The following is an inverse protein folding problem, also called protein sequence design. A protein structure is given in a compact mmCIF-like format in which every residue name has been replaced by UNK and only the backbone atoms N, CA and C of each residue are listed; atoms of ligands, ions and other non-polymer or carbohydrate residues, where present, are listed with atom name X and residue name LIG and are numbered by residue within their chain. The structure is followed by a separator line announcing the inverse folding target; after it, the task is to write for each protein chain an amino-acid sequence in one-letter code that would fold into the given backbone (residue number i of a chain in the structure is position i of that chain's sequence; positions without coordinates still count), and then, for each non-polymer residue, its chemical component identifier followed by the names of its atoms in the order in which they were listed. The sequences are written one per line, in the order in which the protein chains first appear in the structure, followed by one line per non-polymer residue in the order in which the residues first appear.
data_IF_476564964749
#
_entry.id   IF_476564964749
#
_cell.length_a   1.000
_cell.length_b   1.000
_cell.length_c   1.000
_cell.angle_alpha   90.00
_cell.angle_beta   90.00
_cell.angle_gamma   90.00
#
_symmetry.space_group_name_H-M   'P 1'
#
loop_
_entity.id
_entity.type
_entity.pdbx_description
1 polymer ?
#
# COMPACT_ATOMS: atom_id res chain seq x y z
N UNK A 1 -1.10 -39.53 -41.92
CA UNK A 1 -0.13 -40.33 -42.84
C UNK A 1 1.18 -40.59 -42.38
N UNK A 2 1.84 -42.05 -43.40
CA UNK A 2 2.90 -42.36 -42.85
C UNK A 2 4.04 -41.33 -43.45
N UNK A 3 5.07 -40.20 -43.12
CA UNK A 3 5.73 -39.91 -43.56
C UNK A 3 7.14 -40.45 -43.90
N UNK A 4 7.23 -41.70 -43.78
CA UNK A 4 8.32 -42.35 -44.52
C UNK A 4 7.94 -42.90 -46.20
N UNK A 5 6.46 -42.52 -46.23
CA UNK A 5 6.20 -42.74 -48.17
C UNK A 5 5.66 -41.21 -48.35
N UNK A 6 6.18 -41.38 -49.80
CA UNK A 6 6.10 -42.22 -50.63
C UNK A 6 7.51 -42.98 -51.04
N UNK A 7 7.83 -44.21 -50.95
CA UNK A 7 8.84 -45.08 -51.08
C UNK A 7 9.08 -45.69 -52.77
N UNK A 8 10.88 -46.15 -52.92
CA UNK A 8 10.99 -46.52 -54.46
C UNK A 8 10.21 -47.55 -54.44
N UNK A 9 9.62 -47.97 -53.76
CA UNK A 9 8.25 -49.42 -54.02
C UNK A 9 6.90 -49.36 -53.89
N UNK A 10 6.78 -47.80 -53.85
CA UNK A 10 5.21 -47.61 -53.45
C UNK A 10 5.07 -47.24 -55.05
N UNK A 11 3.64 -48.45 -55.11
CA UNK A 11 2.81 -47.88 -56.46
C UNK A 11 2.42 -46.43 -57.20
N UNK A 12 2.72 -46.07 -58.55
CA UNK A 12 2.56 -44.96 -59.06
C UNK A 12 1.32 -44.31 -58.54
N UNK A 13 -0.03 -45.62 -58.66
CA UNK A 13 -1.51 -45.07 -58.31
C UNK A 13 -1.68 -44.82 -57.05
N UNK A 14 -0.64 -45.01 -56.12
CA UNK A 14 -0.94 -44.53 -54.53
C UNK A 14 -0.07 -42.90 -54.47
N UNK A 15 1.14 -43.03 -54.88
CA UNK A 15 1.99 -42.00 -55.22
C UNK A 15 0.97 -40.36 -54.85
N UNK A 16 0.11 -40.79 -55.90
CA UNK A 16 -0.25 -38.71 -55.96
C UNK A 16 -1.09 -38.92 -54.45
N UNK A 17 -1.85 -40.07 -54.13
CA UNK A 17 -3.36 -39.89 -52.76
C UNK A 17 -1.83 -39.30 -51.67
N UNK A 18 -1.07 -40.22 -51.52
CA UNK A 18 -0.22 -40.18 -50.38
C UNK A 18 0.54 -38.42 -50.31
N UNK A 19 0.94 -38.71 -51.42
CA UNK A 19 1.38 -36.71 -51.72
C UNK A 19 0.43 -35.94 -51.13
N UNK A 20 -1.04 -35.96 -51.96
CA UNK A 20 -1.98 -35.37 -51.67
C UNK A 20 -2.60 -35.22 -49.85
N UNK A 21 -2.31 -36.00 -49.40
CA UNK A 21 -2.64 -36.41 -48.04
C UNK A 21 -1.27 -35.74 -47.44
N UNK A 22 -0.15 -35.66 -47.86
CA UNK A 22 1.00 -35.04 -46.80
C UNK A 22 0.63 -33.38 -46.76
N UNK A 23 0.20 -32.90 -47.75
CA UNK A 23 -0.01 -31.66 -48.15
C UNK A 23 -1.47 -30.91 -47.32
N UNK A 24 -1.95 -31.49 -47.25
CA UNK A 24 -3.51 -32.02 -46.23
C UNK A 24 -2.94 -31.39 -44.99
N UNK A 25 -2.39 -32.69 -44.31
CA UNK A 25 -1.48 -32.76 -43.33
C UNK A 25 -0.63 -30.60 -43.01
N UNK A 26 0.12 -30.56 -43.62
CA UNK A 26 1.09 -29.51 -43.76
C UNK A 26 0.20 -28.37 -43.84
N UNK A 27 -1.11 -28.39 -44.44
CA UNK A 27 -1.67 -26.97 -44.94
C UNK A 27 -2.73 -26.95 -43.30
N UNK A 28 -3.17 -28.16 -42.41
CA UNK A 28 -3.69 -27.71 -41.72
C UNK A 28 -2.76 -27.42 -40.20
N UNK A 29 -0.93 -27.70 -40.74
CA UNK A 29 -0.52 -27.77 -39.45
C UNK A 29 -1.48 -28.70 -38.57
N UNK A 30 -1.67 -29.87 -38.37
CA UNK A 30 -2.13 -30.60 -38.11
C UNK A 30 -2.19 -32.03 -38.29
N UNK A 31 -0.90 -33.05 -37.38
CA UNK A 31 -0.25 -34.38 -37.88
C UNK A 31 -0.48 -34.99 -36.30
N UNK A 32 -1.65 -34.85 -35.80
CA UNK A 32 -2.61 -35.61 -34.72
C UNK A 32 -2.03 -37.65 -35.28
N UNK A 33 -2.86 -37.59 -36.60
CA UNK A 33 -3.09 -38.90 -37.03
C UNK A 33 -1.95 -38.99 -38.02
N UNK A 34 -0.60 -38.72 -38.06
CA UNK A 34 0.74 -39.44 -38.64
C UNK A 34 1.70 -40.22 -37.96
N UNK A 35 1.78 -40.72 -38.41
CA UNK A 35 3.15 -41.76 -38.35
C UNK A 35 4.25 -41.55 -38.95
N UNK A 36 5.84 -42.09 -38.00
CA UNK A 36 7.08 -42.00 -38.66
C UNK A 36 7.58 -40.52 -39.01
N UNK A 37 7.30 -39.65 -37.82
CA UNK A 37 7.09 -38.16 -38.15
C UNK A 37 9.31 -37.69 -37.89
N UNK A 38 9.48 -37.34 -38.59
CA UNK A 38 10.82 -36.44 -38.27
C UNK A 38 10.64 -35.68 -36.86
N UNK A 39 12.09 -35.41 -36.03
CA UNK A 39 11.64 -34.70 -35.02
C UNK A 39 11.84 -33.34 -35.98
N UNK A 40 11.08 -32.28 -34.67
CA UNK A 40 10.69 -30.43 -35.53
C UNK A 40 9.83 -30.39 -35.92
N UNK A 41 9.03 -31.19 -36.33
CA UNK A 41 7.93 -30.64 -36.69
C UNK A 41 6.53 -29.89 -36.01
N UNK A 42 6.15 -29.02 -36.22
CA UNK A 42 5.09 -28.47 -35.24
C UNK A 42 3.91 -28.14 -35.30
N UNK A 43 3.05 -28.26 -34.82
CA UNK A 43 1.56 -28.39 -34.98
C UNK A 43 0.75 -27.33 -33.64
N UNK A 44 -0.49 -26.98 -34.23
CA UNK A 44 -1.41 -26.67 -33.68
C UNK A 44 -2.05 -27.14 -32.73
N UNK A 45 -1.74 -27.91 -31.21
CA UNK A 45 -2.56 -28.87 -30.34
C UNK A 45 -3.93 -27.68 -30.34
N UNK A 46 -5.06 -28.16 -30.87
CA UNK A 46 -6.06 -27.81 -30.75
C UNK A 46 -6.96 -27.45 -29.00
N UNK A 47 -6.23 -28.64 -28.55
CA UNK A 47 -7.49 -28.71 -27.07
C UNK A 47 -6.14 -27.91 -26.37
N UNK A 48 -4.66 -27.99 -26.23
CA UNK A 48 -3.93 -27.20 -25.17
C UNK A 48 -3.76 -25.87 -25.80
N UNK A 49 -4.34 -25.05 -27.07
CA UNK A 49 -4.69 -24.14 -27.48
C UNK A 49 -2.96 -23.62 -27.42
N UNK A 50 -2.27 -24.27 -27.43
CA UNK A 50 -0.23 -23.78 -28.14
C UNK A 50 -0.02 -24.82 -29.14
N UNK A 51 1.38 -24.29 -29.38
CA UNK A 51 2.21 -24.52 -30.77
C UNK A 51 2.73 -25.74 -29.60
N UNK A 52 2.77 -27.09 -30.54
CA UNK A 52 3.85 -28.42 -29.68
C UNK A 52 4.79 -28.74 -31.19
N UNK A 53 6.18 -29.24 -30.52
CA UNK A 53 6.61 -29.93 -31.12
C UNK A 53 7.29 -31.56 -31.06
N UNK A 54 7.57 -32.02 -32.13
CA UNK A 54 7.67 -33.40 -32.39
C UNK A 54 8.97 -33.86 -31.94
N UNK A 55 9.07 -34.31 -30.48
CA UNK A 55 10.62 -34.72 -30.04
C UNK A 55 10.84 -35.76 -30.78
N UNK A 56 10.08 -36.41 -31.51
CA UNK A 56 10.66 -38.16 -31.89
C UNK A 56 9.79 -39.38 -31.80
N UNK A 57 9.49 -38.92 -30.23
CA UNK A 57 8.30 -39.78 -29.83
C UNK A 57 7.15 -39.15 -28.92
N UNK A 58 7.17 -38.13 -28.76
CA UNK A 58 5.84 -37.29 -28.35
C UNK A 58 5.85 -35.74 -28.54
N UNK A 59 4.66 -35.33 -29.09
CA UNK A 59 4.10 -34.31 -29.13
C UNK A 59 4.51 -33.02 -27.74
N UNK A 60 5.46 -32.31 -27.49
CA UNK A 60 5.82 -31.56 -25.73
C UNK A 60 5.66 -29.89 -26.31
N UNK A 61 5.08 -29.40 -25.53
CA UNK A 61 5.57 -28.22 -25.46
C UNK A 61 6.79 -27.23 -26.01
N UNK A 62 6.50 -26.74 -27.57
CA UNK A 62 7.26 -25.65 -28.38
C UNK A 62 8.12 -24.73 -27.03
N UNK A 63 8.04 -24.15 -26.31
CA UNK A 63 8.67 -23.59 -25.25
C UNK A 63 8.22 -23.49 -23.43
N UNK A 64 8.71 -23.84 -22.83
CA UNK A 64 8.04 -23.55 -21.46
C UNK A 64 7.43 -21.78 -21.39
N UNK A 65 7.96 -20.97 -21.96
CA UNK A 65 7.28 -19.51 -21.49
C UNK A 65 7.12 -18.67 -22.86
N UNK A 66 5.61 -18.55 -23.09
CA UNK A 66 4.93 -17.81 -24.21
C UNK A 66 5.06 -16.38 -24.14
N UNK A 67 6.07 -15.34 -24.84
CA UNK A 67 5.96 -14.00 -24.52
C UNK A 67 5.02 -13.79 -25.73
N UNK A 68 3.79 -13.43 -25.62
CA UNK A 68 2.46 -13.03 -26.41
C UNK A 68 2.74 -11.91 -26.38
N UNK A 69 3.12 -11.21 -27.51
CA UNK A 69 2.69 -9.56 -27.37
C UNK A 69 1.22 -9.24 -28.06
N UNK A 70 0.78 -9.13 -26.94
CA UNK A 70 -0.93 -8.90 -26.79
C UNK A 70 -1.36 -7.28 -27.51
N UNK A 71 -1.55 -6.80 -27.67
CA UNK A 71 -1.57 -4.86 -28.49
C UNK A 71 -2.07 -4.54 -27.17
N UNK A 72 -2.93 -4.60 -26.91
CA UNK A 72 -3.88 -4.44 -26.12
C UNK A 72 -4.06 -5.48 -24.81
N UNK A 73 -2.98 -5.42 -23.98
CA UNK A 73 -4.03 -6.53 -22.52
C UNK A 73 -3.90 -5.68 -21.52
N UNK A 74 -4.99 -5.55 -21.21
CA UNK A 74 -5.70 -4.58 -19.97
C UNK A 74 -5.41 -5.00 -19.30
N UNK A 75 -5.09 -6.38 -19.11
CA UNK A 75 -4.53 -7.24 -17.90
C UNK A 75 -3.19 -7.19 -17.83
N UNK A 76 -2.34 -6.57 -18.86
CA UNK A 76 -0.89 -6.18 -18.20
C UNK A 76 -0.36 -5.20 -17.89
N UNK A 77 -1.58 -4.49 -17.23
CA UNK A 77 -1.32 -3.48 -16.38
C UNK A 77 -1.48 -3.66 -15.02
N UNK A 78 -1.13 -5.19 -14.60
CA UNK A 78 -1.25 -5.55 -13.10
C UNK A 78 0.58 -5.41 -13.06
N UNK A 79 1.20 -4.18 -12.67
CA UNK A 79 2.26 -4.34 -11.87
C UNK A 79 2.21 -5.07 -10.76
N UNK A 80 3.10 -6.30 -10.29
CA UNK A 80 3.36 -7.73 -9.69
C UNK A 80 2.06 -8.33 -9.34
N UNK A 81 1.16 -8.46 -10.65
CA UNK A 81 -0.38 -9.21 -10.50
C UNK A 81 -0.88 -8.28 -9.20
N UNK A 82 -1.27 -7.42 -9.56
CA UNK A 82 -2.19 -6.25 -8.52
C UNK A 82 -3.14 -5.41 -9.26
N UNK A 83 -4.14 -5.30 -9.24
CA UNK A 83 -5.02 -4.02 -9.47
C UNK A 83 -4.84 -3.01 -9.45
N UNK A 84 -4.99 -2.44 -10.46
CA UNK A 84 -5.16 -0.58 -10.23
C UNK A 84 -5.10 0.23 -9.12
N UNK A 85 -6.38 -0.67 -8.58
CA UNK A 85 -6.65 0.01 -7.32
C UNK A 85 -5.92 -0.17 -6.37
N UNK A 86 -4.72 -1.38 -6.07
CA UNK A 86 -4.22 -1.78 -4.79
C UNK A 86 -3.20 -0.53 -4.50
N UNK A 87 -3.07 0.05 -5.82
CA UNK A 87 -1.82 1.54 -5.75
C UNK A 87 -2.12 2.49 -5.58
N UNK A 88 -3.50 2.80 -5.62
CA UNK A 88 -3.98 4.36 -5.56
C UNK A 88 -4.91 3.72 -3.90
N UNK A 89 -5.06 3.13 -3.03
CA UNK A 89 -4.78 2.71 -1.69
C UNK A 89 -3.90 2.94 -0.83
N UNK A 90 -3.87 4.19 -0.25
CA UNK A 90 -2.98 4.22 1.31
C UNK A 90 -2.66 2.95 2.39
N UNK A 91 -3.61 2.55 2.49
CA UNK A 91 -3.48 1.57 3.35
C UNK A 91 -3.20 0.68 2.68
N UNK A 92 -2.32 0.10 1.65
CA UNK A 92 -1.62 -0.55 1.22
C UNK A 92 -0.01 -0.61 1.04
N UNK A 93 -0.05 0.69 1.29
CA UNK A 93 1.47 1.14 1.54
C UNK A 93 2.07 1.18 2.90
N UNK A 94 2.72 -0.09 3.16
CA UNK A 94 3.56 -1.21 4.18
C UNK A 94 4.87 -0.30 4.67
N UNK A 95 5.44 0.16 3.66
CA UNK A 95 6.51 0.88 3.96
C UNK A 95 6.71 2.09 4.69
N UNK A 96 8.11 3.09 4.82
CA UNK A 96 7.96 4.44 5.46
C UNK A 96 8.08 5.81 4.12
N UNK A 97 7.60 6.39 4.28
CA UNK A 97 7.84 7.86 3.38
C UNK A 97 8.68 8.59 3.60
N UNK A 98 9.42 8.74 2.58
CA UNK A 98 11.36 9.68 2.67
C UNK A 98 10.65 11.04 3.01
N UNK A 99 11.08 11.94 3.90
CA UNK A 99 10.64 13.23 4.33
C UNK A 99 10.34 13.72 3.33
N UNK A 100 11.40 14.50 2.55
CA UNK A 100 10.95 14.85 1.17
C UNK A 100 9.85 14.86 -0.07
N UNK A 101 8.86 13.13 0.29
CA UNK A 101 7.93 13.04 -0.26
C UNK A 101 6.70 13.35 0.59
N UNK A 102 6.80 14.00 1.86
CA UNK A 102 6.40 14.80 3.07
C UNK A 102 5.78 16.14 2.51
N UNK A 103 4.56 16.60 1.79
CA UNK A 103 4.67 17.71 1.17
C UNK A 103 4.02 18.41 2.55
N UNK A 104 4.35 19.96 2.58
CA UNK A 104 4.06 21.20 3.93
C UNK A 104 2.53 20.65 4.11
N UNK A 105 2.06 20.37 5.30
CA UNK A 105 0.90 20.18 5.87
C UNK A 105 0.27 21.04 6.91
N UNK A 106 -0.58 21.72 5.61
CA UNK A 106 -1.39 22.65 6.80
C UNK A 106 -2.49 21.97 8.13
N UNK A 107 -2.17 23.02 9.06
CA UNK A 107 -2.87 22.95 10.30
C UNK A 107 -4.20 22.08 10.51
N UNK A 108 -4.85 22.47 9.73
CA UNK A 108 -6.30 21.87 9.33
C UNK A 108 -6.30 20.38 9.37
N UNK A 109 -5.26 19.95 8.63
CA UNK A 109 -5.11 18.84 8.37
C UNK A 109 -5.06 17.42 9.17
N UNK A 110 -4.42 18.19 10.40
CA UNK A 110 -4.62 17.30 11.96
C UNK A 110 -5.53 17.41 12.61
N UNK A 111 -6.66 16.74 12.37
CA UNK A 111 -7.92 16.93 12.67
C UNK A 111 -8.40 15.73 14.29
N UNK A 112 -7.35 14.85 14.43
CA UNK A 112 -7.69 13.67 15.69
C UNK A 112 -6.36 13.42 15.82
N UNK A 113 -5.96 12.71 17.43
CA UNK A 113 -4.87 11.90 17.86
C UNK A 113 -4.42 13.14 19.11
N UNK A 114 -3.00 12.86 19.43
CA UNK A 114 -2.32 13.79 20.17
C UNK A 114 -0.83 13.71 20.15
N UNK A 115 -0.20 14.86 19.77
CA UNK A 115 1.09 15.56 19.51
C UNK A 115 1.86 14.78 21.28
N UNK A 116 2.87 14.35 20.85
CA UNK A 116 3.87 13.93 22.05
C UNK A 116 4.21 14.88 22.64
N UNK A 117 4.84 15.21 23.36
CA UNK A 117 5.32 16.53 24.36
C UNK A 117 6.48 17.12 23.61
N UNK A 118 7.56 16.04 23.03
CA UNK A 118 8.88 16.44 22.64
C UNK A 118 8.47 17.09 21.07
N UNK A 119 6.82 17.23 20.37
CA UNK A 119 6.53 17.51 19.05
C UNK A 119 6.05 18.98 19.46
N UNK A 120 5.54 19.46 21.00
CA UNK A 120 5.29 20.94 21.20
C UNK A 120 6.38 21.47 21.25
N UNK A 121 6.57 22.92 20.75
CA UNK A 121 7.93 23.46 21.05
C UNK A 121 7.07 24.16 22.53
N UNK A 122 8.20 25.10 23.40
CA UNK A 122 8.04 26.15 24.17
C UNK A 122 7.19 26.97 23.57
N UNK A 123 6.20 26.96 24.69
CA UNK A 123 4.88 28.31 24.21
C UNK A 123 5.67 29.09 24.85
N UNK A 124 5.91 30.52 24.59
CA UNK A 124 5.87 31.85 25.07
C UNK A 124 4.39 32.43 25.40
N UNK A 125 4.55 33.34 26.60
CA UNK A 125 2.69 33.33 26.84
C UNK A 125 2.43 34.09 25.89
N UNK A 126 2.81 34.61 25.47
CA UNK A 126 1.96 35.49 23.99
C UNK A 126 1.66 35.30 23.24
N UNK A 127 1.64 33.67 22.73
CA UNK A 127 1.51 32.84 22.04
C UNK A 127 0.20 32.04 22.26
N UNK A 128 -0.20 32.50 23.74
CA UNK A 128 -1.51 31.54 24.48
C UNK A 128 -2.43 33.39 24.08
N UNK A 129 -3.30 33.79 23.24
CA UNK A 129 -4.08 34.95 23.17
C UNK A 129 -5.38 34.60 23.49
N UNK A 130 -5.96 33.40 23.87
CA UNK A 130 -7.07 32.84 24.39
C UNK A 130 -7.50 31.36 25.23
N UNK A 131 -8.45 31.11 25.18
CA UNK A 131 -9.06 30.13 26.32
C UNK A 131 -8.38 30.11 27.63
N UNK A 132 -8.77 29.27 28.47
CA UNK A 132 -8.78 28.97 29.91
C UNK A 132 -7.79 27.78 30.50
N UNK A 133 -6.69 28.48 31.22
CA UNK A 133 -5.78 27.31 32.27
C UNK A 133 -6.66 27.07 33.66
N UNK A 134 -6.41 25.51 33.25
CA UNK A 134 -7.36 25.42 34.77
C UNK A 134 -6.33 25.69 35.89
N UNK A 135 -6.76 26.07 36.81
CA UNK A 135 -6.08 26.34 38.15
C UNK A 135 -4.60 25.05 38.50
N UNK A 136 -4.93 23.54 38.54
CA UNK A 136 -4.21 22.72 38.76
C UNK A 136 -2.79 22.58 37.98
N UNK A 137 -3.04 23.70 36.71
CA UNK A 137 -1.82 23.68 35.49
C UNK A 137 -1.01 25.14 35.75
N UNK A 138 -1.38 26.07 36.88
CA UNK A 138 -0.63 27.48 37.49
C UNK A 138 -0.62 26.91 38.67
N UNK A 139 0.73 27.55 38.35
CA UNK A 139 1.49 27.65 40.36
C UNK A 139 0.71 29.02 40.96
N UNK A 140 0.28 28.48 41.54
CA UNK A 140 -0.88 29.65 42.50
C UNK A 140 -0.32 29.78 44.00
N UNK A 141 1.08 29.44 44.01
CA UNK A 141 1.65 29.42 45.78
C UNK A 141 1.83 31.39 45.78
N UNK A 142 2.06 31.83 44.56
CA UNK A 142 2.34 33.38 44.88
C UNK A 142 0.32 33.72 45.47
N UNK A 143 -0.41 33.45 44.59
CA UNK A 143 -1.22 33.90 45.15
C UNK A 143 -1.95 33.61 46.24
N UNK A 144 -2.17 32.56 46.94
CA UNK A 144 -2.37 32.25 48.28
C UNK A 144 -1.46 33.28 49.16
N UNK A 145 -0.72 33.56 48.83
CA UNK A 145 0.24 34.38 49.80
C UNK A 145 -0.12 35.75 49.90
N UNK A 146 -0.92 36.23 48.70
CA UNK A 146 -1.45 37.33 48.91
C UNK A 146 -3.17 37.20 49.48
N UNK A 147 -3.39 36.34 49.71
CA UNK A 147 -4.55 36.07 50.12
C UNK A 147 -4.65 36.02 51.63
N UNK A 148 -3.60 35.40 52.44
CA UNK A 148 -2.84 35.88 53.87
C UNK A 148 -2.82 37.00 53.63
N UNK A 149 -2.09 37.86 53.19
CA UNK A 149 -1.65 39.32 53.57
C UNK A 149 -2.77 40.13 53.58
N UNK A 150 -3.88 40.11 52.58
CA UNK A 150 -5.10 40.59 52.69
C UNK A 150 -5.67 40.70 53.73
N UNK A 151 -5.80 38.76 54.23
CA UNK A 151 -6.64 38.32 55.80
C UNK A 151 -5.98 39.87 56.65
N UNK A 152 -4.91 39.75 56.81
CA UNK A 152 -3.90 40.73 57.85
C UNK A 152 -4.50 42.04 57.73
N UNK A 153 -4.43 42.70 56.55
CA UNK A 153 -4.68 44.12 56.23
C UNK A 153 -6.14 44.30 56.37
N UNK A 154 -6.98 43.33 55.92
CA UNK A 154 -8.76 43.58 56.69
C UNK A 154 -8.17 44.09 58.75
N UNK A 155 -7.97 43.05 59.18
CA UNK A 155 -7.32 42.18 60.63
C UNK A 155 -7.30 43.82 61.01
N UNK A 156 -6.29 44.67 59.98
CA UNK A 156 -5.70 46.26 60.85
C UNK A 156 -6.67 47.15 60.98
N UNK A 157 -7.12 47.11 59.19
CA UNK A 157 -8.76 48.27 59.16
C UNK A 157 -9.78 48.38 60.11
N UNK A 158 -10.27 47.28 60.27
CA UNK A 158 -10.80 46.94 61.49
C UNK A 158 -10.43 47.23 63.23
N UNK A 159 -9.27 47.73 62.72
CA UNK A 159 -8.89 47.44 64.32
C UNK A 159 -8.81 46.19 65.47
N UNK A 160 -8.99 45.13 64.82
CA UNK A 160 -9.66 43.76 64.70
C UNK A 160 -8.47 43.48 64.78
N UNK A 161 -7.35 43.60 65.65
CA UNK A 161 -5.47 42.68 65.25
C UNK A 161 -6.08 40.83 66.09
N UNK A 162 -6.12 40.37 65.48
CA UNK A 162 -6.23 39.05 65.95
C UNK A 162 -4.49 38.17 65.95
N UNK A 163 -4.46 37.99 67.37
CA UNK A 163 -2.82 37.39 67.35
C UNK A 163 -3.35 35.92 68.16
N UNK A 164 -3.12 35.04 67.42
CA UNK A 164 -3.06 33.94 67.21
C UNK A 164 -4.41 33.28 67.97
N UNK A 165 -5.28 33.36 67.02
CA UNK A 165 -6.53 33.41 67.24
C UNK A 165 -7.81 34.23 68.71
N UNK A 166 -7.14 35.13 69.08
CA UNK A 166 -7.34 36.06 70.02
C UNK A 166 -7.22 37.45 69.42
N UNK A 167 -8.69 37.93 69.46
CA UNK A 167 -8.57 39.72 69.29
C UNK A 167 -7.98 40.75 70.26
N UNK A 168 -6.96 41.11 69.87
CA UNK A 168 -6.82 42.75 70.69
C UNK A 168 -7.37 43.63 70.30
N UNK A 169 -8.28 43.78 71.40
CA UNK A 169 -9.05 45.14 72.10
C UNK A 169 -8.09 46.31 71.98
N UNK A 170 -7.67 47.88 70.90
CA UNK A 170 -7.16 48.63 71.14
C UNK A 170 -7.88 49.77 71.13
N UNK A 171 -8.19 49.93 72.90
CA UNK A 171 -9.09 51.03 72.87
C UNK A 171 -8.36 52.17 72.80
N UNK A 172 -8.86 53.14 71.98
CA UNK A 172 -8.90 54.13 71.83
C UNK A 172 -9.47 55.13 72.44
N UNK A 173 -10.36 55.00 73.42
CA UNK A 173 -10.92 56.47 74.45
C UNK A 173 -9.91 56.96 74.78
N UNK A 174 -9.71 58.21 74.40
CA UNK A 174 -8.63 59.28 75.45
C UNK A 174 -9.71 60.37 75.63
#
# INVERSE_FOLDING_TARGET
MDWSLPSLSSAYANFKDLFKSRDEELGKMDFTGATNLPAGFIQYNRTNKRWEEWNGTAWAELEAEFAIKVANAVTADKLNNQLPSYYLDCANFTGTLATGRIPNLDAGKVTTGSFSTGRIPNLDAGKITSGTFGTSRLDMNGIAGHAAIIAKINELINNRFTVNGSELDIDTSV
#
